data_IF_578609934419
#
_entry.id   IF_578609934419
#
_cell.length_a   1.000
_cell.length_b   1.000
_cell.length_c   1.000
_cell.angle_alpha   90.00
_cell.angle_beta   90.00
_cell.angle_gamma   90.00
#
_symmetry.space_group_name_H-M   'P 1'
#
loop_
_entity.id
_entity.type
_entity.pdbx_description
1 polymer ?
#
# COMPACT_ATOMS: atom_id res chain seq x y z
N UNK A 1 19.51 -15.22 -30.53
CA UNK A 1 18.13 -14.79 -29.90
C UNK A 1 18.12 -13.00 -30.20
N UNK A 2 18.72 -12.21 -30.79
CA UNK A 2 18.89 -10.94 -31.30
C UNK A 2 17.78 -10.89 -32.64
N UNK A 3 16.94 -9.86 -32.64
CA UNK A 3 15.69 -9.81 -33.67
C UNK A 3 14.60 -10.54 -33.35
N UNK A 4 14.85 -11.59 -32.12
CA UNK A 4 13.40 -12.13 -31.93
C UNK A 4 12.30 -11.84 -31.24
N UNK A 5 11.11 -11.73 -31.38
CA UNK A 5 10.19 -11.16 -30.58
C UNK A 5 9.53 -11.58 -29.52
N UNK A 6 9.50 -11.61 -28.16
CA UNK A 6 8.44 -12.71 -27.07
C UNK A 6 7.39 -12.06 -26.35
N UNK A 7 6.22 -11.84 -26.39
CA UNK A 7 5.25 -11.07 -26.82
C UNK A 7 5.30 -9.33 -27.96
N UNK A 8 5.28 -8.76 -26.03
CA UNK A 8 5.44 -7.08 -26.96
C UNK A 8 6.97 -7.06 -26.78
N UNK A 9 8.28 -7.45 -26.68
CA UNK A 9 9.37 -7.38 -26.24
C UNK A 9 10.54 -8.02 -27.63
N UNK A 10 11.09 -7.27 -28.35
CA UNK A 10 12.28 -7.57 -29.47
C UNK A 10 13.60 -7.02 -28.87
N UNK A 11 13.94 -8.52 -29.10
CA UNK A 11 15.17 -8.50 -28.37
C UNK A 11 16.57 -7.90 -29.25
N UNK A 12 16.96 -6.42 -28.62
CA UNK A 12 18.15 -5.93 -29.23
C UNK A 12 19.91 -6.39 -29.63
N UNK A 13 20.40 -6.81 -28.07
CA UNK A 13 21.30 -7.41 -27.73
C UNK A 13 21.41 -7.93 -26.22
N UNK A 14 22.43 -8.11 -26.28
CA UNK A 14 22.75 -9.02 -25.50
C UNK A 14 23.59 -7.95 -23.95
N UNK A 15 23.09 -7.92 -22.87
CA UNK A 15 22.95 -7.09 -21.73
C UNK A 15 23.92 -7.26 -20.90
N UNK A 16 24.92 -8.30 -20.81
CA UNK A 16 26.36 -8.97 -20.08
C UNK A 16 25.01 -10.10 -19.41
N UNK A 17 25.61 -10.55 -18.25
CA UNK A 17 24.91 -11.30 -17.32
C UNK A 17 24.54 -11.32 -15.65
N UNK A 18 23.60 -12.22 -15.29
CA UNK A 18 22.89 -11.84 -14.01
C UNK A 18 23.75 -12.57 -12.97
N UNK A 19 23.24 -11.81 -11.86
CA UNK A 19 24.66 -12.28 -10.83
C UNK A 19 24.74 -13.92 -10.71
N UNK A 20 23.48 -14.47 -11.23
CA UNK A 20 23.28 -16.01 -10.82
C UNK A 20 23.84 -16.66 -12.57
N UNK A 21 24.50 -15.95 -13.15
CA UNK A 21 25.23 -16.58 -14.18
C UNK A 21 24.12 -16.16 -15.74
N UNK A 22 23.04 -16.37 -15.27
CA UNK A 22 21.77 -15.77 -16.64
C UNK A 22 22.61 -14.98 -17.42
N UNK A 23 22.27 -15.09 -18.90
CA UNK A 23 22.38 -14.02 -19.89
C UNK A 23 21.44 -12.91 -19.94
N UNK A 24 21.42 -12.38 -19.85
CA UNK A 24 20.40 -10.34 -19.44
C UNK A 24 20.93 -10.01 -20.84
N UNK A 25 19.01 -9.96 -21.32
CA UNK A 25 18.81 -9.44 -23.11
C UNK A 25 18.49 -8.00 -23.18
N UNK A 26 18.51 -6.73 -23.49
CA UNK A 26 18.23 -5.63 -24.00
C UNK A 26 17.28 -5.75 -24.46
N UNK A 27 15.87 -5.44 -24.45
CA UNK A 27 14.74 -5.42 -25.59
C UNK A 27 14.23 -4.01 -25.35
N UNK A 28 13.48 -4.01 -26.64
CA UNK A 28 12.52 -2.61 -26.93
C UNK A 28 11.00 -3.70 -26.73
N UNK A 29 10.31 -2.46 -25.40
CA UNK A 29 8.81 -2.75 -26.07
C UNK A 29 8.37 -2.12 -26.85
N UNK A 30 6.75 -3.00 -27.50
CA UNK A 30 6.17 -1.75 -27.74
C UNK A 30 5.44 -0.60 -27.61
N UNK A 31 5.40 -0.31 -26.59
CA UNK A 31 5.50 0.85 -25.34
C UNK A 31 6.72 1.94 -25.68
N UNK A 32 7.94 1.51 -26.34
CA UNK A 32 8.96 2.29 -26.93
C UNK A 32 9.92 1.88 -25.11
N UNK A 33 9.63 1.62 -24.45
CA UNK A 33 10.59 1.41 -23.65
C UNK A 33 11.65 0.48 -23.38
N UNK A 34 12.69 0.49 -23.39
CA UNK A 34 13.64 -0.26 -23.47
C UNK A 34 14.03 -0.58 -21.83
N UNK A 35 13.58 -2.56 -22.12
CA UNK A 35 14.04 -2.59 -20.54
C UNK A 35 15.17 -4.13 -20.69
N UNK A 36 16.13 -4.42 -19.80
CA UNK A 36 16.93 -5.57 -19.58
C UNK A 36 15.96 -6.58 -19.33
N UNK A 37 15.75 -7.61 -19.42
CA UNK A 37 15.02 -8.83 -19.20
C UNK A 37 16.18 -10.37 -19.03
N UNK A 38 15.84 -11.11 -18.69
CA UNK A 38 16.57 -12.22 -18.07
C UNK A 38 16.00 -13.55 -19.21
N UNK A 39 17.26 -13.81 -19.89
CA UNK A 39 17.12 -14.50 -21.20
C UNK A 39 16.02 -16.02 -21.05
N UNK A 40 16.14 -16.19 -19.81
CA UNK A 40 15.35 -17.65 -19.31
C UNK A 40 13.78 -17.15 -19.25
N UNK A 41 13.59 -16.03 -18.52
CA UNK A 41 11.86 -14.92 -18.42
C UNK A 41 11.68 -15.36 -19.63
N UNK A 42 12.66 -14.21 -20.76
CA UNK A 42 12.28 -14.40 -22.31
C UNK A 42 11.23 -15.14 -22.85
N UNK A 43 12.42 -16.51 -22.20
CA UNK A 43 12.07 -17.76 -23.18
C UNK A 43 10.65 -18.39 -22.95
N UNK A 44 10.62 -18.34 -21.61
CA UNK A 44 9.04 -18.94 -20.69
C UNK A 44 8.39 -18.30 -20.87
N UNK A 45 8.56 -17.07 -21.30
CA UNK A 45 7.12 -16.23 -21.70
C UNK A 45 6.47 -15.59 -20.26
N UNK A 46 7.32 -15.29 -19.07
CA UNK A 46 7.07 -14.90 -17.74
C UNK A 46 7.05 -13.22 -18.29
N UNK A 47 8.30 -12.75 -18.70
CA UNK A 47 8.29 -11.39 -19.39
C UNK A 47 8.40 -11.15 -20.65
N UNK A 48 6.90 -10.39 -20.82
CA UNK A 48 6.20 -10.46 -22.00
C UNK A 48 5.97 -8.74 -22.71
N UNK A 49 6.60 -7.96 -21.85
CA UNK A 49 6.48 -6.60 -21.56
C UNK A 49 7.36 -5.83 -20.87
N UNK A 50 7.59 -4.43 -20.96
CA UNK A 50 7.93 -3.52 -20.48
C UNK A 50 7.62 -3.33 -18.61
N UNK A 51 6.29 -4.27 -18.81
CA UNK A 51 5.07 -3.86 -17.42
C UNK A 51 3.79 -3.12 -18.16
N UNK A 52 3.80 -2.42 -19.49
CA UNK A 52 3.04 -2.00 -19.99
C UNK A 52 1.68 -2.68 -20.05
N UNK A 53 1.79 -3.75 -20.19
CA UNK A 53 0.48 -4.62 -20.35
C UNK A 53 -0.31 -5.17 -19.06
N UNK A 54 0.46 -5.19 -17.67
CA UNK A 54 0.10 -5.20 -16.67
C UNK A 54 -0.76 -4.05 -16.12
N UNK A 55 -0.19 -2.85 -16.35
CA UNK A 55 -1.14 -1.48 -16.30
C UNK A 55 -2.14 -1.29 -17.17
N UNK A 56 -1.91 -1.87 -18.48
CA UNK A 56 -2.99 -1.86 -19.13
C UNK A 56 -4.45 -2.05 -18.89
N UNK A 57 -4.18 -3.84 -18.69
CA UNK A 57 -5.04 -4.47 -17.96
C UNK A 57 -5.32 -4.27 -16.51
N UNK A 58 -4.71 -3.50 -15.98
CA UNK A 58 -5.40 -3.12 -14.21
C UNK A 58 -6.33 -2.04 -14.81
N UNK A 59 -5.69 -0.91 -15.70
CA UNK A 59 -6.43 0.67 -15.83
C UNK A 59 -7.69 -0.31 -16.57
N UNK A 60 -7.62 -1.35 -17.27
CA UNK A 60 -9.38 -1.71 -17.79
C UNK A 60 -10.37 -2.33 -16.90
N UNK A 61 -9.50 -3.29 -16.08
CA UNK A 61 -10.23 -4.07 -15.09
C UNK A 61 -10.87 -2.68 -13.78
N UNK A 62 -10.13 -1.64 -13.65
CA UNK A 62 -10.69 -0.43 -12.41
C UNK A 62 -11.29 0.36 -13.36
N UNK A 63 -11.83 -0.03 -14.58
CA UNK A 63 -13.37 0.60 -15.44
C UNK A 63 -14.09 -0.09 -15.43
N UNK A 64 -14.00 -1.42 -15.77
CA UNK A 64 -14.93 -2.70 -15.57
C UNK A 64 -15.43 -3.21 -14.85
N UNK A 65 -14.82 -3.55 -13.57
CA UNK A 65 -15.19 -4.01 -12.50
C UNK A 65 -16.24 -3.35 -11.71
N UNK A 66 -17.65 -4.07 -11.28
CA UNK A 66 -18.57 -3.71 -10.90
C UNK A 66 -18.56 -3.31 -9.60
N UNK A 67 -17.67 -4.20 -8.58
CA UNK A 67 -17.21 -3.97 -6.88
C UNK A 67 -16.55 -2.50 -7.06
N UNK A 68 -15.62 -2.18 -7.88
CA UNK A 68 -14.92 -0.79 -8.02
C UNK A 68 -15.93 0.23 -8.30
N UNK A 69 -16.37 0.28 -9.59
CA UNK A 69 -17.79 0.87 -9.97
C UNK A 69 -18.43 1.38 -8.78
N UNK A 70 -18.59 0.14 -7.97
CA UNK A 70 -19.83 0.49 -7.17
C UNK A 70 -19.34 1.63 -5.58
N UNK A 71 -18.27 1.09 -5.83
CA UNK A 71 -17.36 1.51 -4.47
C UNK A 71 -16.83 3.08 -4.44
N UNK A 72 -16.95 2.92 -5.32
CA UNK A 72 -16.26 4.66 -6.58
C UNK A 72 -17.28 6.15 -5.38
N UNK A 73 -16.13 6.69 -4.70
CA UNK A 73 -16.83 7.67 -4.26
C UNK A 73 -17.27 7.44 -2.56
N UNK A 74 -17.43 6.29 -2.13
CA UNK A 74 -18.45 5.90 -0.54
C UNK A 74 -17.30 5.70 0.24
N UNK A 75 -17.36 6.81 0.76
CA UNK A 75 -16.70 7.38 1.94
C UNK A 75 -16.77 7.12 3.28
N UNK A 76 -18.20 6.31 3.46
CA UNK A 76 -18.61 5.65 4.76
C UNK A 76 -17.98 4.21 4.84
N UNK A 77 -18.01 3.69 3.70
CA UNK A 77 -17.16 2.42 3.85
C UNK A 77 -15.52 2.60 4.88
N UNK A 78 -15.01 3.61 5.16
CA UNK A 78 -13.97 3.86 6.02
C UNK A 78 -14.46 3.56 7.63
N UNK A 79 -15.99 4.06 7.71
CA UNK A 79 -16.06 4.16 9.11
C UNK A 79 -16.94 2.84 10.11
N UNK A 80 -16.81 2.60 10.97
CA UNK A 80 -17.97 1.94 11.50
C UNK A 80 -19.09 2.45 11.89
N UNK A 81 -20.63 1.53 11.69
CA UNK A 81 -21.59 2.08 12.08
C UNK A 81 -21.71 3.46 13.16
N UNK A 82 -20.66 3.09 14.55
CA UNK A 82 -20.37 3.76 15.41
C UNK A 82 -19.47 5.51 14.88
N UNK A 83 -19.40 5.24 13.50
CA UNK A 83 -18.40 6.51 13.22
C UNK A 83 -17.47 6.62 13.46
N UNK A 84 -16.62 5.44 13.87
CA UNK A 84 -15.09 4.76 13.76
C UNK A 84 -14.09 4.93 12.76
N UNK A 85 -13.53 5.22 12.37
CA UNK A 85 -12.32 4.75 11.08
C UNK A 85 -12.06 3.50 11.34
N UNK A 86 -12.03 2.36 10.57
CA UNK A 86 -11.76 1.08 10.88
C UNK A 86 -9.76 1.17 10.79
N UNK A 87 -9.47 1.92 10.86
CA UNK A 87 -7.62 2.28 11.23
C UNK A 87 -7.66 2.11 12.95
N UNK A 88 -8.34 2.82 13.24
CA UNK A 88 -8.57 2.96 14.69
C UNK A 88 -9.50 1.45 15.57
N UNK A 89 -9.93 0.68 14.58
CA UNK A 89 -10.11 -0.94 15.42
C UNK A 89 -8.81 -2.02 15.47
N UNK A 90 -8.13 -1.77 15.20
CA UNK A 90 -6.93 -2.83 14.77
C UNK A 90 -5.49 -1.78 14.85
N UNK A 91 -4.32 -2.25 15.51
CA UNK A 91 -3.00 -1.74 15.65
C UNK A 91 -2.38 -2.59 14.53
N UNK A 92 -2.00 -1.67 13.71
CA UNK A 92 -0.71 -1.98 12.84
C UNK A 92 0.39 -2.24 13.06
N UNK A 93 1.00 -3.45 12.58
CA UNK A 93 2.11 -3.90 12.61
C UNK A 93 3.14 -3.05 12.89
N UNK A 94 3.28 -1.80 12.66
CA UNK A 94 3.72 -0.61 12.55
C UNK A 94 3.80 0.10 13.86
N UNK A 95 2.65 -0.12 14.59
CA UNK A 95 2.59 0.36 16.10
C UNK A 95 3.75 0.01 17.25
N UNK A 96 4.16 0.76 17.76
CA UNK A 96 5.39 0.32 18.95
C UNK A 96 4.96 0.46 20.17
N UNK A 97 3.76 0.92 20.56
CA UNK A 97 3.25 1.51 21.44
C UNK A 97 2.10 0.61 21.82
N UNK A 98 1.63 -0.69 20.86
CA UNK A 98 0.97 -1.42 21.28
C UNK A 98 -0.70 -0.95 21.01
N UNK A 99 -0.71 0.82 21.52
CA UNK A 99 -2.26 1.48 21.55
C UNK A 99 -2.62 1.80 20.85
N UNK A 100 -3.57 1.99 20.25
CA UNK A 100 -3.81 2.40 18.45
C UNK A 100 -4.33 3.97 19.44
N UNK A 101 -3.67 5.22 18.27
CA UNK A 101 -3.61 6.65 18.89
C UNK A 101 -3.16 6.90 20.07
N UNK A 102 -2.28 6.19 20.60
CA UNK A 102 -1.35 6.90 21.87
C UNK A 102 0.63 6.54 21.15
N UNK A 103 0.74 8.13 21.09
CA UNK A 103 2.08 8.22 20.52
C UNK A 103 2.98 8.69 21.38
N UNK A 104 4.50 8.65 21.11
CA UNK A 104 4.92 9.47 22.43
C UNK A 104 5.65 10.63 21.14
N UNK A 105 5.88 11.76 21.42
CA UNK A 105 6.13 12.84 20.82
C UNK A 105 7.36 13.04 20.97
N UNK A 106 8.73 13.07 20.47
CA UNK A 106 10.09 12.80 20.44
C UNK A 106 10.69 14.30 20.86
N UNK A 107 10.03 15.17 20.77
CA UNK A 107 10.40 16.64 21.00
C UNK A 107 10.18 16.86 22.30
N UNK A 108 9.05 16.76 22.26
CA UNK A 108 8.44 17.62 24.03
C UNK A 108 8.53 16.33 25.08
N UNK A 109 8.79 14.94 24.96
CA UNK A 109 8.89 13.80 25.77
C UNK A 109 7.59 13.76 26.12
N UNK A 110 6.57 14.39 25.37
CA UNK A 110 4.98 13.72 25.76
C UNK A 110 4.52 12.56 25.50
N UNK A 111 3.64 12.30 26.16
CA UNK A 111 2.53 10.94 25.26
C UNK A 111 1.30 11.82 24.96
N UNK A 112 1.03 11.66 23.36
CA UNK A 112 0.17 12.22 23.36
C UNK A 112 -0.99 11.12 22.59
N UNK A 113 -2.68 11.00 23.14
CA UNK A 113 -3.18 9.96 23.11
C UNK A 113 -4.57 11.12 22.32
N UNK A 114 -5.36 10.51 21.00
CA UNK A 114 -6.02 10.95 20.47
C UNK A 114 -6.85 9.88 19.74
N UNK A 115 -8.54 10.15 19.57
CA UNK A 115 -9.53 9.39 19.36
C UNK A 115 -10.38 10.36 18.34
N UNK A 116 -10.66 9.78 17.28
CA UNK A 116 -11.18 10.70 16.28
C UNK A 116 -13.06 9.73 16.12
N UNK A 117 -14.22 10.10 16.12
CA UNK A 117 -14.94 9.57 15.79
C UNK A 117 -15.93 10.90 15.20
N UNK A 118 -16.49 10.08 13.72
CA UNK A 118 -17.57 10.96 12.77
C UNK A 118 -16.46 12.07 12.29
N UNK A 119 -15.21 11.69 12.48
CA UNK A 119 -14.19 13.36 11.60
C UNK A 119 -14.07 14.35 12.66
N UNK A 120 -14.21 13.99 13.53
CA UNK A 120 -14.10 15.07 14.61
C UNK A 120 -13.27 14.41 16.25
N UNK A 121 -12.37 15.20 16.46
CA UNK A 121 -11.72 14.99 17.54
C UNK A 121 -12.38 14.65 18.95
N UNK A 122 -12.17 13.49 19.40
CA UNK A 122 -12.71 13.65 20.23
C UNK A 122 -11.95 13.03 22.01
N UNK A 123 -11.16 12.82 21.89
CA UNK A 123 -9.58 12.99 22.59
C UNK A 123 -8.32 13.40 21.78
N UNK A 124 -8.06 14.59 22.21
CA UNK A 124 -6.79 15.05 21.83
C UNK A 124 -5.73 16.12 22.57
N UNK A 125 -4.89 15.13 23.69
CA UNK A 125 -4.71 15.36 25.11
C UNK A 125 -3.05 14.85 24.59
N UNK A 126 -1.96 15.55 25.82
CA UNK A 126 -0.84 15.70 25.68
C UNK A 126 -0.48 14.95 27.70
N UNK A 127 0.07 13.87 27.46
CA UNK A 127 0.18 13.34 29.08
C UNK A 127 1.67 13.31 29.55
N UNK A 128 2.18 13.35 31.07
CA UNK A 128 3.53 13.14 31.35
C UNK A 128 4.18 11.76 30.86
N UNK A 129 3.23 10.87 31.37
CA UNK A 129 3.32 9.41 31.22
C UNK A 129 2.04 8.52 30.55
N UNK A 130 3.08 7.62 30.09
CA UNK A 130 2.39 6.38 28.73
C UNK A 130 0.78 5.84 29.33
N UNK A 131 0.93 5.66 30.95
CA UNK A 131 -0.45 4.61 31.35
C UNK A 131 -1.70 6.13 31.93
N UNK A 132 -1.07 7.22 31.81
CA UNK A 132 -2.11 8.35 31.96
C UNK A 132 -2.80 8.11 30.40
N UNK A 133 -2.12 8.20 29.27
CA UNK A 133 -2.48 8.44 27.71
C UNK A 133 -2.97 7.48 27.89
N UNK A 134 -2.95 5.98 27.93
CA UNK A 134 -3.74 4.85 27.47
C UNK A 134 -5.05 4.73 28.52
N UNK A 135 -4.91 5.06 29.56
CA UNK A 135 -6.22 5.32 30.61
C UNK A 135 -7.35 6.33 29.60
N UNK A 136 -6.46 7.84 29.35
CA UNK A 136 -7.92 8.44 28.71
C UNK A 136 -8.05 7.71 27.10
N UNK A 137 -7.39 7.41 26.74
CA UNK A 137 -7.52 6.79 25.46
C UNK A 137 -8.80 5.51 26.15
N UNK A 138 -8.26 4.74 27.20
CA UNK A 138 -9.85 4.11 27.37
C UNK A 138 -10.76 3.85 27.44
N UNK A 139 -10.72 5.25 28.45
CA UNK A 139 -12.27 5.78 28.82
C UNK A 139 -12.89 6.72 27.65
N UNK A 140 -12.09 7.46 26.75
CA UNK A 140 -12.66 7.71 25.58
C UNK A 140 -12.94 6.46 24.77
N UNK A 141 -12.76 5.48 24.63
CA UNK A 141 -13.09 4.52 23.69
C UNK A 141 -14.69 3.99 24.89
N UNK A 142 -14.40 3.92 25.93
CA UNK A 142 -15.46 3.36 26.79
C UNK A 142 -16.98 4.11 26.30
N UNK A 143 -16.45 5.79 26.19
CA UNK A 143 -17.67 6.76 26.24
C UNK A 143 -18.39 6.68 25.09
N UNK A 144 -17.36 6.44 24.18
CA UNK A 144 -18.19 6.77 22.68
C UNK A 144 -18.44 5.05 21.59
N UNK A 145 -18.08 4.33 22.33
CA UNK A 145 -17.97 2.84 21.45
C UNK A 145 -19.38 1.91 22.11
N UNK A 146 -19.27 2.26 23.68
CA UNK A 146 -19.96 1.04 23.56
C UNK A 146 -21.41 2.18 24.78
N UNK A 147 -21.93 3.20 24.03
CA UNK A 147 -22.96 3.53 23.93
C UNK A 147 -24.63 3.69 23.24
#
# INVERSE_FOLDING_TARGET
MVGKRYGRLVVLKRDGNSSNGGARWLCQCDCGVVCTVDGTRLRSGITSSCGCLRSEIARERFKTDPKICRNKGRRDHFYTETGLPYSSLRASKRNHTGVVGVSLDRKTGKWFARLMIHNRYVLLKSFDQFEEAVAARKTAEKKYLYK
#
